data_IF_916404729662
#
_entry.id   IF_916404729662
#
_cell.length_a   1.000
_cell.length_b   1.000
_cell.length_c   1.000
_cell.angle_alpha   90.00
_cell.angle_beta   90.00
_cell.angle_gamma   90.00
#
_symmetry.space_group_name_H-M   'P 1'
#
loop_
_entity.id
_entity.type
_entity.pdbx_description
1 polymer ?
#
# COMPACT_ATOMS: atom_id res chain seq x y z
N UNK A 1 -1.55 -20.63 7.03
CA UNK A 1 -1.26 -19.42 7.77
C UNK A 1 -1.63 -18.05 6.40
N UNK A 2 -0.76 -18.21 5.40
CA UNK A 2 -1.12 -17.60 4.44
C UNK A 2 -1.98 -17.50 3.67
N UNK A 3 -2.77 -18.75 3.42
CA UNK A 3 -3.53 -18.95 2.18
C UNK A 3 -4.71 -18.73 2.87
N UNK A 4 -5.01 -18.93 4.29
CA UNK A 4 -5.85 -18.32 5.06
C UNK A 4 -6.26 -16.97 5.15
N UNK A 5 -4.85 -15.86 5.33
CA UNK A 5 -5.08 -14.74 5.83
C UNK A 5 -5.41 -13.90 4.42
N UNK A 6 -4.62 -14.75 3.24
CA UNK A 6 -5.17 -14.12 1.73
C UNK A 6 -6.84 -14.30 1.21
N UNK A 7 -7.05 -15.47 1.87
CA UNK A 7 -8.68 -16.03 1.39
C UNK A 7 -9.37 -15.27 2.39
N UNK A 8 -9.60 -15.06 3.41
CA UNK A 8 -9.81 -13.57 4.23
C UNK A 8 -9.76 -12.04 3.53
N UNK A 9 -8.94 -11.87 3.26
CA UNK A 9 -8.59 -10.74 2.59
C UNK A 9 -9.43 -10.50 1.38
N UNK A 10 -9.00 -11.77 0.60
CA UNK A 10 -9.75 -11.56 -0.89
C UNK A 10 -11.44 -11.93 -0.58
N UNK A 11 -11.85 -12.38 0.60
CA UNK A 11 -13.28 -12.31 1.07
C UNK A 11 -14.11 -11.11 1.74
N UNK A 12 -13.22 -10.00 1.99
CA UNK A 12 -13.32 -8.65 2.90
C UNK A 12 -13.57 -8.95 3.90
N UNK A 13 -13.37 -10.07 4.51
CA UNK A 13 -13.00 -10.47 6.26
C UNK A 13 -11.69 -9.85 6.31
N UNK A 14 -11.55 -8.61 6.23
CA UNK A 14 -10.06 -7.88 7.01
C UNK A 14 -9.77 -7.79 8.37
N UNK A 15 -10.65 -8.22 9.26
CA UNK A 15 -10.56 -8.61 10.45
C UNK A 15 -10.19 -9.83 10.62
N UNK A 16 -10.08 -11.16 10.07
CA UNK A 16 -9.59 -11.75 10.30
C UNK A 16 -8.30 -12.27 9.36
N UNK A 17 -7.67 -11.40 8.32
CA UNK A 17 -7.15 -10.91 7.51
C UNK A 17 -5.83 -10.33 8.48
N UNK A 18 -6.51 -9.50 9.06
CA UNK A 18 -5.94 -8.62 10.04
C UNK A 18 -4.98 -9.93 11.06
N UNK A 19 -5.24 -10.51 11.67
CA UNK A 19 -5.00 -11.19 12.75
C UNK A 19 -3.95 -12.02 11.88
N UNK A 20 -4.62 -12.81 10.70
CA UNK A 20 -3.81 -13.76 10.08
C UNK A 20 -2.20 -13.05 9.76
N UNK A 21 -1.83 -11.93 8.93
CA UNK A 21 -0.85 -10.91 8.03
C UNK A 21 -0.48 -10.28 9.34
N UNK A 22 -1.04 -10.38 10.89
CA UNK A 22 0.25 -9.94 11.64
C UNK A 22 0.87 -10.85 12.17
N UNK A 23 0.24 -12.30 12.64
CA UNK A 23 0.96 -13.26 12.67
C UNK A 23 1.99 -13.57 12.02
N UNK A 24 2.26 -13.69 10.44
CA UNK A 24 2.50 -13.91 9.60
C UNK A 24 3.98 -12.50 9.87
N UNK A 25 3.48 -11.57 10.07
CA UNK A 25 4.97 -10.37 10.18
C UNK A 25 5.11 -10.77 11.60
N UNK A 26 5.04 -11.27 12.84
CA UNK A 26 5.41 -11.71 13.87
C UNK A 26 6.52 -12.42 13.68
N UNK A 27 6.24 -13.78 13.00
CA UNK A 27 7.02 -14.77 13.03
C UNK A 27 8.44 -14.53 12.24
N UNK A 28 8.44 -13.67 10.73
CA UNK A 28 9.20 -13.15 10.59
C UNK A 28 9.34 -11.67 9.74
N UNK A 29 9.47 -10.40 10.62
CA UNK A 29 9.52 -9.05 10.03
C UNK A 29 10.36 -8.80 8.75
N UNK A 30 11.00 -9.72 8.45
CA UNK A 30 11.76 -9.47 6.79
C UNK A 30 10.59 -9.26 5.48
N UNK A 31 9.72 -10.26 5.55
CA UNK A 31 8.63 -10.47 4.43
C UNK A 31 7.75 -9.23 4.24
N UNK A 32 8.70 -9.24 3.14
CA UNK A 32 7.74 -7.90 2.07
C UNK A 32 6.01 -8.10 1.92
N UNK A 33 5.69 -9.15 1.08
CA UNK A 33 4.90 -9.79 0.73
C UNK A 33 3.49 -9.43 1.95
N UNK A 34 3.30 -10.60 2.72
CA UNK A 34 2.53 -10.21 4.37
C UNK A 34 2.88 -8.86 4.60
N UNK A 35 3.92 -7.95 4.49
CA UNK A 35 3.76 -6.57 4.84
C UNK A 35 2.59 -5.63 4.29
N UNK A 36 2.59 -5.82 3.04
CA UNK A 36 2.16 -5.18 1.99
C UNK A 36 0.22 -5.64 2.06
N UNK A 37 0.31 -6.64 2.54
CA UNK A 37 -1.18 -7.10 2.62
C UNK A 37 -1.85 -6.87 3.57
N UNK A 38 -0.83 -6.93 5.15
CA UNK A 38 -1.30 -6.22 6.25
C UNK A 38 -1.42 -4.51 5.80
N UNK A 39 -0.55 -4.00 5.35
CA UNK A 39 -0.76 -2.30 5.00
C UNK A 39 -2.40 -2.36 4.66
N UNK A 40 -2.58 -2.80 3.33
CA UNK A 40 -3.89 -3.02 2.68
C UNK A 40 -5.23 -3.47 3.68
N UNK A 41 -4.88 -4.18 4.31
CA UNK A 41 -5.89 -4.51 5.48
C UNK A 41 -5.67 -3.94 6.42
N UNK A 42 -4.93 -2.66 6.56
CA UNK A 42 -5.33 -1.60 7.55
C UNK A 42 -6.26 -0.63 6.34
N UNK A 43 -6.06 -0.41 5.74
CA UNK A 43 -6.75 0.89 4.65
C UNK A 43 -8.02 0.51 4.25
N UNK A 44 -8.26 -1.10 4.25
CA UNK A 44 -9.72 -1.35 3.69
C UNK A 44 -10.52 -1.74 5.57
N UNK A 45 -9.84 -0.87 6.57
CA UNK A 45 -10.50 -0.93 7.89
C UNK A 45 -10.40 0.37 8.11
N UNK A 46 -9.46 1.32 7.53
CA UNK A 46 -9.94 2.65 7.57
C UNK A 46 -8.71 2.95 8.74
N UNK A 47 -7.99 2.45 9.01
CA UNK A 47 -6.76 2.76 9.65
C UNK A 47 -5.52 3.36 8.91
N UNK A 48 -5.51 4.13 8.46
CA UNK A 48 -4.97 4.86 7.78
C UNK A 48 -3.68 4.91 8.18
N UNK A 49 -3.19 5.64 9.31
CA UNK A 49 -1.70 5.43 9.96
C UNK A 49 -1.01 4.15 9.83
N UNK A 50 -1.72 3.30 10.17
CA UNK A 50 -0.60 2.24 10.50
C UNK A 50 -0.64 1.57 9.18
N UNK A 51 -1.86 1.58 8.22
CA UNK A 51 -1.49 1.33 6.34
C UNK A 51 -0.12 2.51 6.32
N UNK A 52 -0.16 3.89 6.39
CA UNK A 52 0.94 4.46 5.80
C UNK A 52 2.46 4.07 6.44
N UNK A 53 2.28 3.96 7.68
CA UNK A 53 4.00 3.22 8.07
C UNK A 53 4.26 1.86 7.43
N UNK A 54 3.13 0.81 7.10
CA UNK A 54 3.33 -0.44 6.32
C UNK A 54 3.79 -0.38 4.97
N UNK A 55 3.21 0.80 4.53
CA UNK A 55 3.21 0.79 2.92
C UNK A 55 4.67 1.45 2.66
N UNK A 56 5.06 2.66 3.21
CA UNK A 56 6.38 3.39 3.00
C UNK A 56 7.18 2.23 3.20
N UNK A 57 7.25 1.13 4.26
CA UNK A 57 7.88 0.35 4.47
C UNK A 57 8.09 -0.49 3.53
N UNK A 58 7.52 -1.36 2.42
CA UNK A 58 7.17 -1.72 1.32
C UNK A 58 7.61 -0.40 0.21
N UNK A 59 7.53 0.39 0.19
CA UNK A 59 7.54 1.11 -1.25
C UNK A 59 8.98 1.56 -1.34
N UNK A 60 9.59 1.63 0.49
CA UNK A 60 10.98 1.83 0.17
C UNK A 60 12.04 0.63 -0.25
N UNK A 61 12.07 -0.21 0.06
CA UNK A 61 12.63 -1.92 -0.46
C UNK A 61 12.04 -1.96 -2.12
N UNK A 62 13.31 -1.49 -2.93
CA UNK A 62 12.99 -1.83 -4.18
C UNK A 62 12.65 -3.24 -4.43
N UNK A 63 11.66 -4.01 -5.02
CA UNK A 63 11.03 -5.00 -5.25
C UNK A 63 9.52 -5.28 -5.31
N UNK A 64 9.25 -6.47 -4.87
CA UNK A 64 7.93 -7.05 -5.46
C UNK A 64 7.14 -5.58 -4.11
N UNK A 65 6.17 -5.25 -5.76
CA UNK A 65 4.57 -4.58 -4.20
C UNK A 65 5.60 -3.05 -3.67
N UNK A 66 6.69 -2.45 -4.21
CA UNK A 66 7.31 -1.21 -4.00
C UNK A 66 6.19 -0.46 -4.79
N UNK A 67 5.95 -0.44 -6.02
CA UNK A 67 5.35 0.39 -6.83
C UNK A 67 3.45 1.01 -6.55
N UNK A 68 3.27 -0.43 -6.45
CA UNK A 68 1.90 -0.54 -5.74
C UNK A 68 1.56 0.16 -3.91
N UNK A 69 2.53 -0.53 -3.13
CA UNK A 69 2.51 0.39 -1.92
C UNK A 69 2.49 1.89 -2.69
N UNK A 70 3.66 2.50 -3.08
CA UNK A 70 3.70 4.18 -3.37
C UNK A 70 2.23 4.28 -4.27
N UNK A 71 1.75 3.70 -4.80
CA UNK A 71 0.55 3.94 -5.86
C UNK A 71 -1.01 4.05 -4.54
N UNK A 72 -0.51 3.48 -3.77
CA UNK A 72 -1.46 3.47 -2.42
C UNK A 72 -1.14 4.60 -1.56
N UNK A 73 0.02 4.83 -0.92
CA UNK A 73 0.56 5.87 -0.23
C UNK A 73 0.27 7.53 -1.01
N UNK A 74 0.26 7.41 -2.35
CA UNK A 74 -0.26 8.65 -3.32
C UNK A 74 -1.49 8.81 -2.62
N UNK A 75 -2.33 7.79 -3.07
CA UNK A 75 -3.94 7.62 -2.67
C UNK A 75 -4.30 8.00 -1.22
N UNK A 76 -4.01 7.80 -0.52
CA UNK A 76 -4.17 7.91 1.03
C UNK A 76 -3.79 9.25 1.15
N UNK A 77 -2.62 9.72 0.66
CA UNK A 77 -2.10 11.83 0.97
C UNK A 77 -3.20 12.02 0.49
N UNK A 78 -3.81 11.89 -0.72
CA UNK A 78 -4.61 12.81 -1.44
C UNK A 78 -6.34 12.85 -0.38
N UNK A 79 -6.54 11.33 -0.28
CA UNK A 79 -7.74 11.17 0.81
C UNK A 79 -7.41 12.53 1.85
N UNK A 80 -6.08 12.11 2.74
CA UNK A 80 -6.10 12.93 3.97
C UNK A 80 -5.79 14.81 3.76
N UNK A 81 -5.82 14.82 2.07
CA UNK A 81 -5.88 16.61 1.63
C UNK A 81 -3.72 16.62 2.16
N UNK A 82 -3.05 15.88 2.21
CA UNK A 82 -1.29 16.21 1.50
C UNK A 82 -1.09 16.15 0.18
N UNK A 83 -1.89 16.67 -0.11
CA UNK A 83 -1.39 17.07 -2.11
C UNK A 83 -0.26 17.16 -2.02
N UNK A 84 1.33 17.85 -1.41
CA UNK A 84 2.47 17.57 -1.65
C UNK A 84 3.27 16.28 -1.42
N UNK A 85 2.47 15.36 -0.59
CA UNK A 85 3.16 13.82 -0.69
C UNK A 85 2.48 13.23 -1.33
N UNK A 86 1.26 13.54 -1.65
CA UNK A 86 0.21 12.62 -3.02
C UNK A 86 1.11 12.60 -4.08
N UNK A 87 1.68 14.05 -4.53
CA UNK A 87 2.11 14.82 -5.71
C UNK A 87 4.00 14.02 -5.97
N UNK A 88 4.65 13.49 -4.83
CA UNK A 88 5.71 13.30 -4.75
C UNK A 88 5.61 11.52 -5.07
N UNK A 89 4.69 10.68 -4.28
CA UNK A 89 4.38 9.44 -4.63
C UNK A 89 4.11 9.74 -6.33
N UNK A 90 3.38 10.31 -6.86
CA UNK A 90 3.03 10.19 -8.12
C UNK A 90 3.89 10.39 -9.46
N UNK A 91 4.81 11.48 -8.69
CA UNK A 91 6.09 11.94 -9.70
C UNK A 91 7.04 11.05 -9.78
N UNK A 92 7.04 10.07 -8.87
CA UNK A 92 7.97 9.14 -8.98
C UNK A 92 7.20 7.85 -9.78
N UNK A 93 6.26 7.79 -9.63
CA UNK A 93 5.38 6.59 -10.50
C UNK A 93 5.51 6.93 -11.93
N UNK A 94 4.96 8.39 -12.17
CA UNK A 94 5.34 8.85 -13.70
C UNK A 94 6.69 8.50 -14.37
N UNK A 95 7.84 8.52 -13.82
CA UNK A 95 8.73 7.79 -14.26
C UNK A 95 9.04 6.36 -14.62
N UNK A 96 7.83 6.07 -13.96
CA UNK A 96 8.32 4.31 -14.75
C UNK A 96 7.84 4.08 -15.65
N UNK A 97 7.99 3.16 -16.30
CA UNK A 97 7.77 2.33 -17.73
C UNK A 97 6.72 1.85 -17.86
N UNK A 98 5.50 1.64 -17.00
CA UNK A 98 4.82 0.60 -16.36
C UNK A 98 3.33 1.00 -16.42
N UNK A 99 2.63 0.62 -16.06
CA UNK A 99 1.05 0.34 -15.24
C UNK A 99 0.63 1.55 -14.65
N UNK A 100 1.86 2.24 -13.75
CA UNK A 100 1.79 2.98 -13.25
C UNK A 100 1.75 4.59 -13.48
N UNK A 101 2.64 4.40 -15.12
CA UNK A 101 2.78 5.89 -15.10
C UNK A 101 2.34 6.52 -15.81
N UNK A 102 0.60 6.58 -16.89
CA UNK A 102 0.34 7.26 -17.49
C UNK A 102 -1.32 7.26 -16.65
N UNK A 103 -1.41 6.88 -15.25
CA UNK A 103 -2.57 6.81 -14.28
C UNK A 103 -1.89 8.33 -13.41
N UNK A 104 -0.56 7.78 -13.28
CA UNK A 104 -0.06 9.17 -12.11
C UNK A 104 -0.08 10.16 -12.83
N UNK A 105 0.69 10.41 -13.71
CA UNK A 105 0.81 12.01 -14.89
C UNK A 105 -1.03 11.94 -14.75
N UNK A 106 -1.82 11.52 -15.00
CA UNK A 106 -3.38 11.92 -14.94
C UNK A 106 -3.85 12.61 -13.55
N UNK A 107 -3.24 12.12 -12.63
CA UNK A 107 -3.19 12.74 -11.21
C UNK A 107 -3.24 13.52 -11.28
N UNK A 108 -1.48 13.95 -11.07
CA UNK A 108 -0.82 14.75 -10.83
C UNK A 108 -1.06 16.22 -11.96
N UNK A 109 -1.83 16.15 -13.02
CA UNK A 109 -2.22 16.98 -13.77
C UNK A 109 -3.62 17.74 -13.55
N UNK A 110 -4.89 17.21 -12.24
CA UNK A 110 -5.33 17.15 -11.57
C UNK A 110 -5.30 18.07 -10.21
N UNK A 111 -3.85 18.09 -9.99
CA UNK A 111 -3.40 18.41 -8.81
C UNK A 111 -2.99 19.90 -8.73
N UNK A 112 -2.63 19.88 -9.68
CA UNK A 112 -2.65 21.60 -11.11
C UNK A 112 -3.70 22.19 -10.57
#
# INVERSE_FOLDING_TARGET
MWSSAVSSYNNGDYRTALAGFSGLMSMDTSLVTPRFFLGMTHLALGNYNQALNLLESVADKQGEYSKEARWYLGLVYLKEGDKDKASDCFKYLAKSSDYYSERAEKILRRLK
#
